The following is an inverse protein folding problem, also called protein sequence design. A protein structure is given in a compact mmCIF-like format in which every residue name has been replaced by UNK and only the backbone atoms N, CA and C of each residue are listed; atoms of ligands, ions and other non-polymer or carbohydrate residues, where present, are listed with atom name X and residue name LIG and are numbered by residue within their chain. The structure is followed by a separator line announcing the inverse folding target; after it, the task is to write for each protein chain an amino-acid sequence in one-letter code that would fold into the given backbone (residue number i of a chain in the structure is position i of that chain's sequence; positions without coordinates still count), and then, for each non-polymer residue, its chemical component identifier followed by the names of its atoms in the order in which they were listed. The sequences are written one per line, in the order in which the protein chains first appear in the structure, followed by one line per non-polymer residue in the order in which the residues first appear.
data_IF_544866294917
#
_entry.id   IF_544866294917
#
_cell.length_a   1.000
_cell.length_b   1.000
_cell.length_c   1.000
_cell.angle_alpha   90.00
_cell.angle_beta   90.00
_cell.angle_gamma   90.00
#
_symmetry.space_group_name_H-M   'P 1'
#
loop_
_entity.id
_entity.type
_entity.pdbx_description
1 polymer ?
#
# COMPACT_ATOMS: atom_id res chain seq x y z
N UNK A 1 -12.79 12.21 -11.61
CA UNK A 1 -11.95 13.77 -10.99
C UNK A 1 -10.66 13.57 -10.45
N UNK A 2 -10.66 14.65 -11.29
CA UNK A 2 -8.59 15.39 -11.47
C UNK A 2 -8.06 15.64 -10.04
N UNK A 3 -6.70 15.56 -9.54
CA UNK A 3 -6.18 16.30 -8.47
C UNK A 3 -5.81 17.33 -8.58
N UNK A 4 -6.51 18.15 -7.61
CA UNK A 4 -5.81 19.88 -8.40
C UNK A 4 -5.14 20.25 -7.27
N UNK A 5 -4.35 21.43 -7.67
CA UNK A 5 -3.09 21.79 -6.44
C UNK A 5 -3.15 22.31 -5.18
N UNK A 6 -4.56 22.86 -5.13
CA UNK A 6 -5.41 22.81 -3.76
C UNK A 6 -5.22 21.40 -3.24
N UNK A 7 -5.88 20.09 -3.57
CA UNK A 7 -6.03 18.82 -3.42
C UNK A 7 -4.68 18.09 -2.29
N UNK A 8 -3.54 18.93 -3.27
CA UNK A 8 -2.21 18.50 -2.95
C UNK A 8 -1.43 19.55 -2.09
N UNK A 9 -1.39 20.56 -1.86
CA UNK A 9 -0.96 21.53 -1.24
C UNK A 9 -1.89 21.65 0.64
N UNK A 10 -2.77 20.76 0.67
CA UNK A 10 -3.63 20.61 1.89
C UNK A 10 -3.73 22.10 2.37
N UNK A 11 -4.17 22.80 1.68
CA UNK A 11 -4.48 24.55 1.93
C UNK A 11 -5.88 24.54 3.29
N UNK A 12 -6.55 23.45 2.76
CA UNK A 12 -8.01 23.63 3.82
C UNK A 12 -7.72 22.59 4.76
N UNK A 13 -7.81 23.40 6.46
CA UNK A 13 -7.69 21.98 6.91
C UNK A 13 -7.88 20.74 7.24
N UNK A 14 -9.89 20.58 6.51
CA UNK A 14 -10.58 19.89 6.64
C UNK A 14 -10.18 19.34 5.54
N UNK A 15 -9.19 19.03 4.98
CA UNK A 15 -8.87 18.20 3.54
C UNK A 15 -7.56 17.57 4.52
N UNK A 16 -7.06 17.49 5.15
CA UNK A 16 -5.84 16.90 6.06
C UNK A 16 -6.31 15.47 6.15
N UNK A 17 -8.07 15.05 6.46
CA UNK A 17 -8.54 14.27 7.34
C UNK A 17 -9.34 13.67 5.76
N UNK A 18 -9.02 13.91 4.88
CA UNK A 18 -9.87 13.14 4.02
C UNK A 18 -9.04 12.08 2.96
N UNK A 19 -9.01 10.84 3.46
CA UNK A 19 -8.50 9.73 2.96
C UNK A 19 -8.59 9.47 1.33
N UNK A 20 -9.46 9.88 0.96
CA UNK A 20 -9.89 9.97 -0.66
C UNK A 20 -8.98 10.95 -1.31
N UNK A 21 -8.46 11.92 -0.75
CA UNK A 21 -7.38 13.36 -1.05
C UNK A 21 -5.85 12.67 -1.07
N UNK A 22 -5.92 12.05 -0.10
CA UNK A 22 -4.73 10.89 0.16
C UNK A 22 -4.19 10.02 -0.73
N UNK A 23 -4.98 9.12 -0.96
CA UNK A 23 -5.41 8.12 -1.58
C UNK A 23 -5.94 8.46 -3.58
N UNK A 24 -6.23 9.20 -4.03
CA UNK A 24 -5.93 10.43 -5.14
C UNK A 24 -4.39 10.30 -5.17
N UNK A 25 -3.46 11.05 -3.98
CA UNK A 25 -2.35 11.80 -4.39
C UNK A 25 -1.29 10.70 -4.81
N UNK A 26 -1.70 9.34 -3.83
CA UNK A 26 -0.79 8.19 -3.90
C UNK A 26 -1.30 7.36 -4.83
N UNK A 27 -2.12 7.62 -6.44
CA UNK A 27 -2.57 6.59 -6.85
C UNK A 27 -1.41 5.94 -8.17
N UNK A 28 -1.39 4.92 -8.56
CA UNK A 28 -0.80 4.17 -9.82
C UNK A 28 -0.73 5.32 -10.85
N UNK A 29 -2.23 6.06 -11.26
CA UNK A 29 -2.33 7.43 -11.98
C UNK A 29 -1.50 8.23 -12.01
N UNK A 30 -0.86 8.28 -10.45
CA UNK A 30 -0.10 9.60 -10.82
C UNK A 30 1.07 8.75 -11.05
N UNK A 31 1.69 7.43 -10.24
CA UNK A 31 2.98 7.09 -10.49
C UNK A 31 3.02 7.07 -11.89
N UNK A 32 2.01 6.55 -13.12
CA UNK A 32 2.67 6.79 -14.56
C UNK A 32 2.54 7.63 -14.90
N UNK A 33 2.08 8.86 -14.38
CA UNK A 33 2.34 10.10 -15.21
C UNK A 33 3.54 10.80 -14.87
N UNK A 34 4.34 10.47 -13.51
CA UNK A 34 5.58 10.40 -13.03
C UNK A 34 6.49 9.86 -13.86
N UNK A 35 6.67 8.79 -14.18
CA UNK A 35 7.26 7.79 -14.98
C UNK A 35 7.29 8.31 -16.52
N UNK A 36 6.11 8.92 -16.61
CA UNK A 36 6.22 9.44 -17.99
C UNK A 36 6.83 10.61 -18.55
N UNK A 37 7.07 11.70 -17.20
CA UNK A 37 7.05 13.08 -17.68
C UNK A 37 8.74 12.73 -17.12
N UNK A 38 8.83 11.94 -16.49
CA UNK A 38 10.66 11.87 -15.52
C UNK A 38 11.67 11.76 -17.34
N UNK A 39 10.87 11.31 -18.52
CA UNK A 39 11.96 11.13 -19.62
C UNK A 39 11.89 12.61 -20.24
N UNK A 40 10.81 13.60 -19.64
CA UNK A 40 11.05 15.20 -20.81
C UNK A 40 11.03 16.03 -20.17
N UNK A 41 10.16 16.10 -18.82
CA UNK A 41 10.43 17.56 -17.82
C UNK A 41 10.71 17.17 -16.16
N UNK A 42 10.64 15.90 -16.13
CA UNK A 42 11.06 15.53 -14.70
C UNK A 42 12.63 15.34 -14.25
N UNK A 43 13.39 15.40 -13.54
CA UNK A 43 14.71 14.70 -12.85
C UNK A 43 14.78 13.10 -12.53
N UNK A 44 15.64 12.53 -12.85
CA UNK A 44 15.61 11.05 -12.87
C UNK A 44 14.88 10.64 -11.44
N UNK A 45 14.44 11.71 -10.52
CA UNK A 45 14.35 10.74 -9.18
C UNK A 45 12.88 10.90 -9.18
N UNK A 46 11.80 11.61 -10.15
CA UNK A 46 11.14 11.33 -10.48
C UNK A 46 10.66 10.01 -10.61
N UNK A 47 11.50 8.83 -10.85
CA UNK A 47 11.03 7.51 -11.24
C UNK A 47 11.31 7.05 -10.31
N UNK A 48 12.23 7.28 -9.14
CA UNK A 48 12.08 7.07 -7.67
C UNK A 48 10.74 6.91 -6.79
N UNK A 49 10.41 8.72 -6.85
CA UNK A 49 8.80 8.51 -6.75
C UNK A 49 7.72 8.03 -7.18
N UNK A 50 7.99 7.65 -8.34
CA UNK A 50 7.01 7.10 -8.79
C UNK A 50 6.77 5.60 -8.19
N UNK A 51 7.94 4.77 -8.24
CA UNK A 51 7.98 3.28 -7.50
C UNK A 51 7.81 3.26 -6.54
N UNK A 52 7.98 4.27 -5.34
CA UNK A 52 7.27 4.50 -3.94
C UNK A 52 5.76 4.84 -4.36
N UNK A 53 5.12 5.42 -4.86
CA UNK A 53 3.86 5.77 -5.10
C UNK A 53 3.21 4.33 -5.75
N UNK A 54 3.30 4.08 -6.22
CA UNK A 54 2.78 3.08 -7.02
C UNK A 54 2.82 1.21 -6.04
N UNK A 55 4.29 1.07 -5.11
CA UNK A 55 4.00 0.16 -4.04
C UNK A 55 3.51 0.85 -3.11
N UNK A 56 3.07 2.13 -2.65
CA UNK A 56 1.87 2.01 -1.48
C UNK A 56 1.03 2.30 -2.18
N UNK A 57 0.39 2.48 -3.40
CA UNK A 57 -1.24 2.38 -4.33
C UNK A 57 -1.66 0.47 -3.75
N UNK A 58 -0.31 0.14 -4.36
CA UNK A 58 -0.82 -1.55 -4.23
C UNK A 58 -0.77 -1.89 -2.77
N UNK A 59 0.10 -1.54 -1.64
CA UNK A 59 0.00 -1.79 -0.58
C UNK A 59 -1.19 -1.13 0.04
N UNK A 60 -2.28 -0.37 -0.28
CA UNK A 60 -3.17 0.27 0.36
C UNK A 60 -4.43 -0.43 -0.02
N UNK A 61 -4.18 -1.09 -1.59
CA UNK A 61 -5.50 -1.80 -2.53
C UNK A 61 -5.01 -3.09 -1.34
N UNK A 62 -3.99 -3.54 -1.71
CA UNK A 62 -4.34 -5.07 -0.27
C UNK A 62 -4.81 -5.38 0.90
N UNK A 63 -5.57 -3.94 1.27
CA UNK A 63 -6.08 -3.67 2.88
C UNK A 63 -7.26 -3.66 2.99
N UNK A 64 -7.45 -2.99 1.62
CA UNK A 64 -9.17 -2.23 0.81
C UNK A 64 -9.73 -3.38 -0.16
N UNK A 65 -9.63 -4.71 -0.32
CA UNK A 65 -10.23 -5.43 -1.13
C UNK A 65 -11.76 -5.92 -0.64
N UNK A 66 -12.64 -5.91 -1.59
CA UNK A 66 -13.86 -5.81 -1.05
C UNK A 66 -14.70 -7.23 -2.12
N UNK A 67 -14.17 -7.45 -3.01
CA UNK A 67 -14.70 -8.76 -3.93
C UNK A 67 -13.47 -9.57 -4.25
N UNK A 68 -14.23 -10.96 -4.40
CA UNK A 68 -13.03 -12.31 -3.83
C UNK A 68 -12.12 -12.25 -5.51
N UNK A 69 -12.62 -11.28 -6.51
CA UNK A 69 -11.88 -11.68 -7.61
C UNK A 69 -10.83 -10.22 -7.74
N UNK A 70 -9.82 -9.86 -8.34
CA UNK A 70 -9.65 -8.42 -8.69
C UNK A 70 -10.10 -7.69 -9.38
N UNK A 71 -10.18 -6.40 -9.42
CA UNK A 71 -10.83 -5.27 -10.19
C UNK A 71 -9.56 -5.60 -11.27
N UNK A 72 -10.06 -4.97 -12.94
CA UNK A 72 -8.91 -4.82 -13.87
C UNK A 72 -8.30 -3.59 -13.15
N UNK A 73 -6.98 -3.94 -14.01
CA UNK A 73 -5.43 -3.26 -13.54
C UNK A 73 -4.99 -3.51 -12.12
N UNK A 74 -5.86 -3.89 -10.82
CA UNK A 74 -5.62 -3.91 -9.41
C UNK A 74 -5.70 -5.22 -9.23
N UNK A 75 -5.12 -5.77 -9.41
CA UNK A 75 -4.56 -7.14 -8.87
C UNK A 75 -4.70 -7.33 -7.54
N UNK A 76 -3.99 -6.31 -6.63
CA UNK A 76 -4.50 -6.49 -5.12
C UNK A 76 -5.43 -6.08 -4.80
N UNK A 77 -6.38 -5.73 -5.17
CA UNK A 77 -7.72 -5.08 -4.58
C UNK A 77 -8.74 -6.33 -4.40
N UNK A 78 -8.40 -6.95 -4.46
CA UNK A 78 -9.37 -8.13 -3.90
C UNK A 78 -9.11 -8.63 -2.58
N UNK A 79 -10.41 -9.88 -2.16
CA UNK A 79 -10.08 -10.20 -1.06
C UNK A 79 -8.66 -11.19 -1.09
N UNK A 80 -8.28 -11.43 0.71
CA UNK A 80 -7.06 -12.46 1.07
C UNK A 80 -8.30 -13.75 0.49
N UNK A 81 -6.88 -14.53 -0.19
CA UNK A 81 -7.64 -16.36 -0.07
C UNK A 81 -6.54 -16.74 -0.20
N UNK A 82 -5.95 -18.03 -0.59
CA UNK A 82 -5.14 -19.16 -0.51
C UNK A 82 -4.12 -18.94 -2.13
N UNK A 83 -5.30 -18.43 -2.91
CA UNK A 83 -4.65 -18.24 -4.40
C UNK A 83 -4.12 -16.71 -4.59
N UNK A 84 -4.46 -15.82 -3.37
CA UNK A 84 -4.04 -14.28 -4.42
C UNK A 84 -2.63 -14.30 -3.65
N UNK A 85 -2.23 -13.40 -4.17
CA UNK A 85 -0.44 -13.01 -4.05
C UNK A 85 -0.47 -12.06 -2.78
N UNK A 86 -1.54 -11.72 -2.06
CA UNK A 86 -1.23 -11.18 -0.75
C UNK A 86 -0.26 -11.58 -0.12
N UNK A 87 -0.14 -12.94 0.47
CA UNK A 87 0.78 -12.67 1.17
C UNK A 87 2.32 -12.81 0.93
N UNK A 88 2.78 -12.95 -0.70
CA UNK A 88 4.04 -12.84 -1.31
C UNK A 88 4.31 -11.16 -1.13
N UNK A 89 3.36 -10.35 -1.69
CA UNK A 89 3.26 -9.07 -1.45
C UNK A 89 3.85 -8.58 -0.59
N UNK A 90 2.69 -9.08 0.52
CA UNK A 90 3.27 -8.68 2.51
C UNK A 90 4.51 -8.97 2.86
N UNK A 91 5.01 -9.80 2.18
CA UNK A 91 6.17 -10.32 2.97
C UNK A 91 7.56 -9.23 2.31
N UNK A 92 7.05 -9.27 1.01
CA UNK A 92 7.95 -8.19 0.08
C UNK A 92 8.25 -7.03 0.84
N UNK A 93 6.99 -6.55 0.86
CA UNK A 93 6.31 -5.07 1.38
C UNK A 93 6.58 -4.74 3.10
N UNK A 94 6.63 -5.81 3.31
CA UNK A 94 7.12 -5.57 5.24
C UNK A 94 8.83 -5.53 5.08
N UNK A 95 9.63 -5.97 4.45
CA UNK A 95 10.58 -5.77 4.03
C UNK A 95 11.39 -4.34 3.47
N UNK A 96 10.83 -3.80 3.14
CA UNK A 96 10.67 -2.50 2.79
C UNK A 96 10.04 -1.49 3.32
N UNK A 97 9.67 -1.54 3.74
CA UNK A 97 8.56 -0.77 4.65
C UNK A 97 9.27 -0.81 6.38
N UNK A 98 10.25 -1.79 6.67
CA UNK A 98 11.41 -1.67 7.47
C UNK A 98 12.39 -0.94 7.47
N UNK A 99 12.75 -0.72 5.84
CA UNK A 99 13.91 0.00 5.47
C UNK A 99 13.59 1.20 5.35
N UNK A 100 12.57 1.51 5.70
CA UNK A 100 11.95 3.46 4.93
C UNK A 100 12.81 3.99 5.92
N UNK A 101 13.37 5.08 5.80
CA UNK A 101 13.81 6.34 6.51
C UNK A 101 13.07 7.63 6.15
N UNK A 102 13.38 8.42 7.32
CA UNK A 102 12.46 9.80 7.26
C UNK A 102 13.57 10.68 7.33
N UNK A 103 13.62 11.79 6.41
CA UNK A 103 14.24 12.84 6.56
C UNK A 103 13.68 14.32 6.62
N UNK A 104 14.04 15.05 7.36
CA UNK A 104 13.32 16.84 7.41
C UNK A 104 13.99 17.15 5.70
N UNK A 105 13.38 18.65 6.06
CA UNK A 105 13.42 19.45 4.86
C UNK A 105 15.12 19.72 4.23
N UNK A 106 16.22 19.79 5.21
CA UNK A 106 17.41 19.46 5.18
C UNK A 106 18.00 18.36 5.07
N UNK A 107 17.58 17.40 4.83
CA UNK A 107 18.07 16.20 4.42
C UNK A 107 18.31 15.07 6.14
N UNK A 108 18.50 15.91 7.05
CA UNK A 108 18.93 15.05 8.30
C UNK A 108 17.33 13.94 8.53
N UNK A 109 18.33 13.02 8.90
CA UNK A 109 17.25 11.96 9.42
C UNK A 109 16.30 11.83 10.62
N UNK A 110 15.23 11.92 10.87
CA UNK A 110 14.36 12.30 11.67
C UNK A 110 13.85 10.22 12.20
N UNK A 111 12.93 10.90 13.74
CA UNK A 111 12.52 9.49 13.88
C UNK A 111 11.04 9.30 13.04
N UNK A 112 11.08 8.25 12.94
CA UNK A 112 10.70 7.77 11.77
C UNK A 112 8.96 7.82 12.69
N UNK A 113 8.07 8.31 11.60
CA UNK A 113 6.37 8.28 12.50
C UNK A 113 5.77 6.73 12.50
N UNK A 114 4.98 7.09 13.70
CA UNK A 114 4.10 5.91 14.51
C UNK A 114 3.81 5.11 13.50
N UNK A 115 3.38 5.44 12.35
CA UNK A 115 2.27 5.16 10.88
C UNK A 115 2.72 4.04 10.57
N UNK A 116 4.79 3.87 10.27
CA UNK A 116 5.43 3.04 10.09
C UNK A 116 5.43 1.30 10.67
N UNK A 117 5.60 1.67 12.43
CA UNK A 117 4.91 0.65 13.42
C UNK A 117 3.63 0.05 12.95
N UNK A 118 2.96 0.95 12.71
CA UNK A 118 1.34 0.49 12.19
C UNK A 118 1.00 -0.06 11.58
N UNK A 119 1.71 -0.10 10.56
CA UNK A 119 1.59 -0.28 9.06
C UNK A 119 2.59 -1.96 9.04
N UNK A 120 3.53 -2.24 9.56
CA UNK A 120 4.12 -3.50 10.36
C UNK A 120 3.31 -4.50 10.78
N UNK A 121 2.61 -3.72 12.03
CA UNK A 121 2.09 -4.28 13.18
C UNK A 121 0.74 -4.91 12.00
N UNK A 122 0.16 -4.07 11.31
CA UNK A 122 -1.31 -4.41 10.85
C UNK A 122 -1.17 -5.99 9.66
N UNK A 123 0.50 -5.48 9.25
CA UNK A 123 0.49 -6.57 7.58
C UNK A 123 1.31 -7.44 8.64
N UNK A 124 1.71 -7.79 9.18
CA UNK A 124 2.11 -9.05 10.32
C UNK A 124 0.92 -10.26 11.08
N UNK A 125 -0.35 -8.74 11.20
CA UNK A 125 -1.54 -9.19 11.90
C UNK A 125 -1.99 -10.31 10.81
N UNK A 126 -2.16 -9.53 9.91
CA UNK A 126 -3.42 -10.07 8.68
C UNK A 126 -2.36 -11.83 8.20
N UNK A 127 -1.34 -11.85 8.53
CA UNK A 127 0.01 -12.70 7.93
C UNK A 127 -0.29 -13.85 8.36
N UNK A 128 -0.65 -13.97 10.02
CA UNK A 128 -0.60 -14.51 11.15
C UNK A 128 -2.10 -14.74 11.63
N UNK A 129 -2.74 -14.19 10.91
CA UNK A 129 -4.70 -14.52 10.94
C UNK A 129 -4.91 -15.70 10.05
N UNK A 130 -4.53 -15.05 8.55
CA UNK A 130 -4.06 -15.85 7.58
C UNK A 130 -3.91 -17.50 7.23
N UNK A 131 -2.96 -17.49 8.60
CA UNK A 131 -2.03 -18.69 8.59
C UNK A 131 -2.99 -19.41 9.32
N UNK A 132 -3.75 -18.92 10.71
CA UNK A 132 -4.76 -19.30 11.69
C UNK A 132 -5.72 -19.92 10.74
N UNK A 133 -6.32 -19.13 10.10
CA UNK A 133 -7.47 -19.18 9.54
C UNK A 133 -7.22 -21.04 8.23
N UNK A 134 -6.50 -20.50 7.91
CA UNK A 134 -5.76 -21.57 7.36
C UNK A 134 -5.45 -23.01 7.96
N UNK A 135 -4.95 -22.93 9.13
CA UNK A 135 -4.93 -24.64 9.85
C UNK A 135 -6.13 -24.85 10.67
N UNK A 136 -6.67 -23.95 10.69
CA UNK A 136 -8.34 -24.34 11.58
C UNK A 136 -9.19 -25.23 10.47
N UNK A 137 -9.50 -24.30 9.42
CA UNK A 137 -9.83 -25.24 8.14
C UNK A 137 -9.68 -26.00 8.33
N UNK A 138 -8.17 -26.53 7.71
CA UNK A 138 -7.76 -28.01 7.63
C UNK A 138 -7.91 -28.73 8.25
N UNK A 139 -7.61 -28.55 9.77
CA UNK A 139 -8.36 -29.50 11.09
C UNK A 139 -9.71 -30.03 10.59
N UNK A 140 -10.46 -28.94 10.52
CA UNK A 140 -11.61 -29.19 11.12
C UNK A 140 -12.71 -30.08 10.17
N UNK A 141 -12.04 -30.17 8.68
CA UNK A 141 -12.38 -30.88 7.58
C UNK A 141 -11.37 -32.13 7.57
N UNK A 142 -10.38 -32.26 8.39
CA UNK A 142 -9.92 -34.14 8.51
C UNK A 142 -10.44 -34.31 9.54
N UNK A 143 -10.67 -33.93 10.58
CA UNK A 143 -11.34 -34.31 12.01
C UNK A 143 -12.93 -34.45 11.61
N UNK A 144 -13.35 -34.83 10.50
CA UNK A 144 -15.02 -35.33 10.97
C UNK A 144 -15.02 -36.61 10.47
N UNK A 145 -14.09 -37.30 10.34
CA UNK A 145 -13.91 -39.45 10.56
C UNK A 145 -13.24 -39.54 12.57
N UNK A 146 -14.78 -39.91 13.30
CA UNK A 146 -13.96 -40.46 14.23
C UNK A 146 -15.65 -40.85 15.08
#
# INVERSE_FOLDING_TARGET
MQLTKEDLMLQKSYMKMRVCVAARTLRYTMAAALETFSVSTFSSDALHTAQFVEQVDKLFDSVNGRTPYPEKGKDMRACVSRTSKHRDFWYSMLKKIRMWNFFDRNGKKVTAPRCKMGWIQSIEGFHNDLGYMQTKLVSNFLGQEQ
#
